data_IF_857253592308
#
_entry.id   IF_857253592308
#
_cell.length_a   1.000
_cell.length_b   1.000
_cell.length_c   1.000
_cell.angle_alpha   90.00
_cell.angle_beta   90.00
_cell.angle_gamma   90.00
#
_symmetry.space_group_name_H-M   'P 1'
#
loop_
_entity.id
_entity.type
_entity.pdbx_description
1 polymer ?
#
# COMPACT_ATOMS: atom_id res chain seq x y z
N UNK A 1 -16.48 -33.84 24.59
CA UNK A 1 -16.14 -32.68 24.56
C UNK A 1 -14.57 -32.62 24.59
N UNK A 2 -14.12 -33.24 23.29
CA UNK A 2 -12.86 -33.56 23.01
C UNK A 2 -11.82 -32.39 22.60
N UNK A 3 -11.13 -31.95 23.67
CA UNK A 3 -10.39 -30.91 23.46
C UNK A 3 -9.45 -31.31 22.16
N UNK A 4 -9.27 -30.65 21.10
CA UNK A 4 -8.28 -30.89 19.89
C UNK A 4 -7.03 -30.61 20.41
N UNK A 5 -6.02 -32.00 20.78
CA UNK A 5 -4.90 -31.39 20.95
C UNK A 5 -4.31 -30.80 20.14
N UNK A 6 -3.66 -29.84 20.51
CA UNK A 6 -2.53 -29.07 20.14
C UNK A 6 -1.41 -29.72 19.91
N UNK A 7 -1.51 -29.80 18.34
CA UNK A 7 -0.57 -30.84 17.87
C UNK A 7 0.84 -29.77 17.48
N UNK A 8 1.83 -29.81 18.04
CA UNK A 8 3.25 -29.14 17.97
C UNK A 8 3.43 -28.90 16.85
N UNK A 9 3.19 -29.30 15.87
CA UNK A 9 3.20 -29.36 14.35
C UNK A 9 2.70 -28.04 14.10
N UNK A 10 1.21 -28.27 14.37
CA UNK A 10 0.02 -26.99 13.38
C UNK A 10 0.89 -25.81 14.69
N UNK A 11 1.07 -26.01 15.63
CA UNK A 11 0.94 -24.64 16.64
C UNK A 11 2.71 -24.18 15.64
N UNK A 12 4.03 -24.60 15.48
CA UNK A 12 4.57 -24.19 14.82
C UNK A 12 4.28 -23.42 13.73
N UNK A 13 3.17 -24.07 12.61
CA UNK A 13 3.13 -23.97 11.23
C UNK A 13 2.47 -22.43 11.58
N UNK A 14 1.58 -21.77 12.25
CA UNK A 14 1.07 -21.01 12.50
C UNK A 14 2.01 -19.65 13.36
N UNK A 15 2.52 -20.38 14.27
CA UNK A 15 3.41 -19.02 14.66
C UNK A 15 5.03 -18.90 13.46
N UNK A 16 4.91 -19.66 12.53
CA UNK A 16 5.82 -19.43 11.09
C UNK A 16 5.02 -18.56 10.23
N UNK A 17 3.87 -18.72 10.24
CA UNK A 17 2.86 -17.49 9.57
C UNK A 17 3.05 -16.67 10.24
N UNK A 18 2.22 -16.45 11.41
CA UNK A 18 1.93 -15.05 12.50
C UNK A 18 3.67 -14.56 12.56
N UNK A 19 4.89 -15.49 12.29
CA UNK A 19 5.75 -14.02 12.14
C UNK A 19 6.41 -13.75 10.41
N UNK A 20 5.92 -14.23 9.63
CA UNK A 20 5.79 -13.60 8.13
C UNK A 20 4.81 -12.71 8.57
N UNK A 21 3.77 -12.74 8.64
CA UNK A 21 2.49 -11.70 9.10
C UNK A 21 3.25 -10.23 9.91
N UNK A 22 4.07 -10.41 10.88
CA UNK A 22 4.39 -9.46 11.44
C UNK A 22 5.59 -8.89 10.45
N UNK A 23 6.22 -9.69 9.56
CA UNK A 23 7.67 -8.83 9.15
C UNK A 23 6.87 -8.54 7.95
N UNK A 24 5.91 -9.01 7.03
CA UNK A 24 5.06 -8.23 6.19
C UNK A 24 4.56 -6.81 6.52
N UNK A 25 3.83 -6.93 7.92
CA UNK A 25 3.47 -6.04 8.40
C UNK A 25 4.35 -4.48 8.63
N UNK A 26 5.71 -5.29 9.10
CA UNK A 26 6.65 -3.96 9.01
C UNK A 26 7.17 -3.46 7.66
N UNK A 27 6.58 -4.31 6.47
CA UNK A 27 7.06 -3.93 5.06
C UNK A 27 6.19 -2.71 4.52
N UNK A 28 4.78 -2.95 5.47
CA UNK A 28 3.90 -2.10 5.05
C UNK A 28 4.03 -0.84 5.47
N UNK A 29 4.22 -0.58 6.75
CA UNK A 29 4.93 0.41 7.84
C UNK A 29 5.30 1.17 6.91
N UNK A 30 6.99 0.51 6.90
CA UNK A 30 7.55 1.54 5.79
C UNK A 30 7.50 1.81 4.50
N UNK A 31 6.57 1.34 3.82
CA UNK A 31 6.27 2.03 2.48
C UNK A 31 5.12 2.68 2.75
N UNK A 32 4.06 2.70 3.68
CA UNK A 32 3.19 4.06 4.01
C UNK A 32 4.01 4.91 4.42
N UNK A 33 5.05 5.30 5.38
CA UNK A 33 6.01 6.29 5.47
C UNK A 33 6.59 7.03 4.71
N UNK A 34 7.29 5.89 3.42
CA UNK A 34 7.44 6.56 2.17
C UNK A 34 6.78 7.14 1.16
N UNK A 35 5.53 6.63 1.31
CA UNK A 35 4.68 7.31 0.87
C UNK A 35 3.82 8.85 1.10
N UNK A 36 3.64 8.81 2.21
CA UNK A 36 3.77 10.05 3.10
C UNK A 36 4.74 11.16 3.26
N UNK A 37 6.10 11.02 3.23
CA UNK A 37 7.36 11.70 2.99
C UNK A 37 7.29 11.95 1.55
N UNK A 38 6.82 11.42 0.48
CA UNK A 38 7.05 11.83 -0.87
C UNK A 38 5.81 12.77 -1.20
N UNK A 39 4.61 12.68 -0.72
CA UNK A 39 3.37 13.54 -0.41
C UNK A 39 3.62 15.33 0.24
N UNK A 40 4.52 14.83 1.34
CA UNK A 40 4.87 16.35 2.04
C UNK A 40 5.68 16.98 1.12
N UNK A 41 6.85 16.39 0.72
CA UNK A 41 7.52 17.07 -0.37
C UNK A 41 7.47 17.56 -1.61
N UNK A 42 6.17 17.16 -2.15
CA UNK A 42 5.90 17.18 -3.24
C UNK A 42 4.70 18.52 -2.85
N UNK A 43 3.66 17.93 -2.24
CA UNK A 43 2.33 19.14 -1.99
C UNK A 43 2.55 20.35 -1.99
N UNK A 44 3.63 20.97 -1.24
CA UNK A 44 3.87 22.58 -0.38
C UNK A 44 4.66 23.30 -2.34
N UNK A 45 4.78 22.52 -3.40
CA UNK A 45 5.27 23.09 -4.69
C UNK A 45 3.99 23.18 -5.72
N UNK A 46 3.47 22.09 -5.47
CA UNK A 46 2.02 22.10 -6.39
C UNK A 46 1.26 22.91 -6.26
N UNK A 47 0.92 23.62 -4.63
CA UNK A 47 0.19 24.22 -3.76
C UNK A 47 0.75 25.67 -4.23
N UNK A 48 1.68 25.87 -4.35
CA UNK A 48 2.26 27.21 -4.59
C UNK A 48 2.61 27.68 -6.40
N UNK A 49 2.29 26.18 -7.49
CA UNK A 49 2.53 26.60 -8.50
C UNK A 49 0.89 26.45 -9.29
N UNK A 50 0.10 26.14 -8.62
CA UNK A 50 -1.65 26.54 -8.77
C UNK A 50 -2.25 27.17 -8.97
N UNK A 51 -1.82 28.03 -8.12
CA UNK A 51 -2.18 29.63 -7.26
C UNK A 51 -2.08 30.54 -8.95
N UNK A 52 -1.21 30.29 -9.62
CA UNK A 52 -1.24 31.04 -10.67
C UNK A 52 -0.93 32.48 -10.62
N UNK A 53 0.00 33.45 -11.74
CA UNK A 53 0.14 34.34 -11.70
C UNK A 53 -0.91 35.19 -12.77
N UNK A 54 -0.65 36.50 -12.23
CA UNK A 54 -1.42 37.32 -13.81
C UNK A 54 -1.31 37.06 -14.61
N UNK A 55 -1.18 36.45 -15.19
CA UNK A 55 -0.84 36.15 -17.06
C UNK A 55 -1.14 37.42 -18.11
N UNK A 56 -1.91 38.35 -17.41
CA UNK A 56 -1.90 39.45 -18.80
C UNK A 56 -1.21 40.22 -18.51
N UNK A 57 -0.10 40.79 -17.90
CA UNK A 57 1.06 41.17 -17.37
C UNK A 57 2.07 40.66 -17.90
N UNK A 58 2.33 39.41 -18.35
CA UNK A 58 3.41 39.17 -19.04
C UNK A 58 4.56 38.89 -20.28
N UNK A 59 4.79 38.69 -20.66
CA UNK A 59 5.62 39.50 -22.36
C UNK A 59 5.16 38.04 -22.85
N UNK A 60 4.97 37.84 -24.12
CA UNK A 60 5.15 36.69 -24.83
C UNK A 60 6.11 35.42 -24.68
N UNK A 61 7.55 35.69 -24.25
CA UNK A 61 8.46 34.94 -23.67
C UNK A 61 8.25 34.32 -22.31
N UNK A 62 7.68 35.43 -21.61
CA UNK A 62 7.30 35.08 -19.85
C UNK A 62 6.59 33.70 -20.03
N UNK A 63 5.35 34.46 -20.81
CA UNK A 63 4.39 33.46 -20.94
C UNK A 63 4.90 32.12 -21.67
N UNK A 64 5.73 32.03 -22.38
CA UNK A 64 6.29 30.16 -22.90
C UNK A 64 7.28 29.96 -21.85
N UNK A 65 7.97 30.91 -20.95
CA UNK A 65 8.76 30.16 -20.44
C UNK A 65 7.92 29.36 -18.90
N UNK A 66 6.52 30.26 -18.45
CA UNK A 66 5.47 29.88 -17.72
C UNK A 66 4.99 28.47 -18.10
N UNK A 67 4.86 28.10 -18.92
CA UNK A 67 4.17 27.24 -19.91
C UNK A 67 5.08 26.05 -19.75
N UNK A 68 6.20 26.12 -20.39
CA UNK A 68 7.01 25.21 -20.13
C UNK A 68 7.66 24.44 -18.57
N UNK A 69 7.71 25.56 -17.61
CA UNK A 69 7.53 25.19 -16.15
C UNK A 69 6.44 24.39 -15.96
N UNK A 70 5.22 24.47 -16.39
CA UNK A 70 4.02 23.84 -16.37
C UNK A 70 3.91 22.30 -16.67
N UNK A 71 4.56 22.57 -17.78
CA UNK A 71 4.66 21.03 -18.57
C UNK A 71 5.30 20.07 -17.65
N UNK A 72 6.48 20.83 -17.27
CA UNK A 72 7.47 20.03 -16.67
C UNK A 72 6.81 19.50 -15.11
N UNK A 73 6.77 20.42 -14.51
CA UNK A 73 5.32 20.37 -13.06
C UNK A 73 4.81 19.11 -13.34
N UNK A 74 3.78 18.93 -14.32
CA UNK A 74 2.89 18.35 -14.83
C UNK A 74 3.34 16.43 -14.36
N UNK A 75 4.20 16.90 -15.65
CA UNK A 75 5.20 15.61 -15.52
C UNK A 75 5.76 14.93 -14.64
N UNK A 76 6.65 15.78 -13.71
CA UNK A 76 6.75 15.53 -12.52
C UNK A 76 5.68 14.53 -11.49
N UNK A 77 4.59 15.56 -11.53
CA UNK A 77 3.58 15.52 -10.81
C UNK A 77 3.11 13.71 -11.40
N UNK A 78 2.72 13.32 -12.63
CA UNK A 78 2.58 12.29 -12.86
C UNK A 78 3.41 11.43 -12.59
N UNK A 79 4.64 11.45 -12.31
CA UNK A 79 5.57 10.24 -11.94
C UNK A 79 5.34 10.39 -10.41
N UNK A 80 4.89 11.23 -9.27
CA UNK A 80 4.77 10.98 -8.41
C UNK A 80 3.44 10.09 -7.63
N UNK A 81 2.57 10.39 -8.69
CA UNK A 81 1.26 9.47 -8.77
C UNK A 81 1.50 8.58 -9.07
N UNK A 82 2.21 7.38 -9.96
CA UNK A 82 2.67 6.57 -10.61
C UNK A 82 3.62 5.39 -9.23
N UNK A 83 4.59 6.69 -8.87
CA UNK A 83 5.17 5.70 -7.72
C UNK A 83 4.05 5.76 -6.51
N UNK A 84 2.93 6.52 -6.32
CA UNK A 84 2.15 5.94 -5.19
C UNK A 84 1.26 5.47 -5.64
N UNK A 85 0.64 4.99 -6.44
CA UNK A 85 -0.36 4.01 -6.85
C UNK A 85 0.34 2.70 -6.95
N UNK A 86 1.89 2.50 -7.42
CA UNK A 86 3.03 1.50 -7.06
C UNK A 86 2.84 0.84 -5.86
N UNK A 87 3.31 1.78 -4.91
CA UNK A 87 3.10 1.88 -3.22
C UNK A 87 2.22 1.35 -2.59
N UNK A 88 0.61 1.74 -3.04
CA UNK A 88 -0.30 1.40 -2.47
C UNK A 88 -0.80 0.28 -3.41
N UNK A 89 -0.56 -0.73 -4.31
CA UNK A 89 -1.21 -1.74 -4.71
C UNK A 89 -0.32 -2.90 -4.00
N UNK A 90 1.42 -2.41 -3.32
CA UNK A 90 1.97 -3.00 -2.95
C UNK A 90 1.43 -3.35 -1.15
N UNK A 91 0.93 -1.87 -0.60
CA UNK A 91 0.27 -1.86 0.39
C UNK A 91 -1.31 -3.03 0.64
N UNK A 92 -1.56 -2.72 -0.58
CA UNK A 92 -2.69 -3.91 -0.38
C UNK A 92 -2.76 -5.10 -0.80
N UNK A 93 -1.36 -5.71 -1.45
CA UNK A 93 -0.99 -6.87 -1.04
C UNK A 93 -0.64 -7.77 0.22
N UNK A 94 0.13 -6.65 0.96
CA UNK A 94 0.57 -7.12 2.32
C UNK A 94 -0.34 -6.66 3.26
N UNK A 95 -1.22 -6.07 3.32
CA UNK A 95 -2.64 -6.25 4.16
C UNK A 95 -3.22 -7.14 3.71
N UNK A 96 -3.38 -7.87 2.84
CA UNK A 96 -4.35 -8.72 2.00
C UNK A 96 -3.51 -10.44 2.56
N UNK A 97 -1.96 -10.44 2.76
CA UNK A 97 -1.59 -11.23 3.41
C UNK A 97 -1.42 -11.56 4.81
N UNK A 98 -1.33 -10.32 5.55
CA UNK A 98 -1.26 -10.08 6.74
C UNK A 98 -2.96 -10.44 7.55
N UNK A 99 -4.08 -10.24 6.43
CA UNK A 99 -5.60 -10.54 6.92
C UNK A 99 -5.55 -11.98 7.16
N UNK A 100 -4.99 -12.50 6.27
CA UNK A 100 -5.72 -14.03 5.56
C UNK A 100 -4.42 -14.67 6.64
N UNK A 101 -3.19 -14.22 7.03
CA UNK A 101 -2.35 -15.02 8.02
C UNK A 101 -3.41 -15.09 9.37
N UNK A 102 -4.04 -13.81 9.69
CA UNK A 102 -4.47 -13.42 11.15
C UNK A 102 -6.35 -14.30 11.34
N UNK A 103 -6.83 -14.50 10.03
CA UNK A 103 -7.73 -15.35 9.68
C UNK A 103 -7.42 -17.10 9.94
N UNK A 104 -6.53 -17.13 9.63
CA UNK A 104 -5.90 -18.48 9.58
C UNK A 104 -5.59 -19.19 11.02
N UNK A 105 -4.87 -18.08 11.83
CA UNK A 105 -4.42 -18.09 13.36
C UNK A 105 -5.63 -18.03 14.29
N UNK A 106 -6.62 -17.12 13.94
CA UNK A 106 -7.98 -17.34 14.57
C UNK A 106 -8.54 -18.57 14.69
N UNK A 107 -8.90 -18.75 13.30
CA UNK A 107 -9.72 -19.93 13.12
C UNK A 107 -9.16 -21.15 13.95
N UNK A 108 -7.34 -21.39 13.79
CA UNK A 108 -6.75 -22.79 14.67
C UNK A 108 -7.33 -22.36 15.80
N UNK A 109 -6.78 -20.98 16.57
CA UNK A 109 -7.07 -20.66 18.11
C UNK A 109 -8.28 -20.80 18.69
N UNK A 110 -9.71 -20.97 17.84
CA UNK A 110 -10.76 -21.04 18.10
C UNK A 110 -11.54 -21.91 17.54
N UNK A 111 -11.01 -22.87 16.60
CA UNK A 111 -11.77 -24.03 16.76
C UNK A 111 -12.23 -24.29 15.53
N UNK A 112 -12.47 -22.68 15.12
CA UNK A 112 -13.34 -22.44 13.55
C UNK A 112 -12.51 -22.63 12.43
N UNK A 113 -12.72 -23.44 11.90
CA UNK A 113 -12.02 -23.61 10.82
C UNK A 113 -13.06 -23.17 10.16
N UNK A 114 -12.24 -21.84 9.06
CA UNK A 114 -13.12 -21.62 8.20
C UNK A 114 -13.60 -22.01 7.22
N UNK A 115 -14.67 -22.47 6.92
CA UNK A 115 -15.93 -22.56 5.38
C UNK A 115 -14.81 -21.63 4.64
N UNK A 116 -14.14 -21.82 3.75
CA UNK A 116 -13.16 -21.26 2.89
C UNK A 116 -13.04 -21.86 1.68
N UNK A 117 -13.38 -22.34 0.99
CA UNK A 117 -12.59 -22.40 -0.64
C UNK A 117 -13.22 -23.92 -1.04
N UNK A 118 -13.99 -24.31 -1.64
CA UNK A 118 -14.42 -25.50 -2.40
C UNK A 118 -13.05 -25.84 -2.75
N UNK A 119 -12.57 -27.05 -3.10
CA UNK A 119 -12.01 -27.74 -4.05
C UNK A 119 -12.58 -29.55 -4.01
N UNK A 120 -13.67 -29.28 -4.84
CA UNK A 120 -14.33 -30.74 -5.67
C UNK A 120 -13.13 -30.92 -6.53
N UNK A 121 -12.68 -32.30 -6.05
CA UNK A 121 -11.96 -33.45 -7.13
C UNK A 121 -13.27 -34.80 -6.62
N UNK A 122 -13.99 -34.86 -7.87
CA UNK A 122 -14.51 -36.18 -8.01
C UNK A 122 -13.84 -37.22 -8.51
N UNK A 123 -13.98 -38.15 -7.53
CA UNK A 123 -13.47 -39.38 -8.57
C UNK A 123 -14.32 -40.34 -8.03
#
# INVERSE_FOLDING_TARGET
MDRNELNGAGLTAILDELQQGRITTGKAQANNSAAIALCELVQPTLEKKSQGENYFRLSASELRSKLDDRDLIIYQAAQIIMLLSDKAMDLDSWLGTVNDVLKNSVAYLTGKKGEAGSHEQSV
#
